data_IF_062542834542
#
_entry.id   IF_062542834542
#
_cell.length_a   1.000
_cell.length_b   1.000
_cell.length_c   1.000
_cell.angle_alpha   90.00
_cell.angle_beta   90.00
_cell.angle_gamma   90.00
#
_symmetry.space_group_name_H-M   'P 1'
#
loop_
_entity.id
_entity.type
_entity.pdbx_description
1 polymer ?
#
# COMPACT_ATOMS: atom_id res chain seq x y z
N UNK A 1 -74.70 27.62 25.50
CA UNK A 1 -74.17 26.53 25.74
C UNK A 1 -74.35 25.68 24.42
N UNK A 2 -73.58 25.46 23.93
CA UNK A 2 -72.25 24.61 23.94
C UNK A 2 -70.99 25.08 23.28
N UNK A 3 -69.97 24.48 23.90
CA UNK A 3 -68.88 25.14 23.34
C UNK A 3 -67.94 24.63 22.05
N UNK A 4 -67.32 25.54 20.76
CA UNK A 4 -66.56 25.09 20.06
C UNK A 4 -65.17 24.46 20.61
N UNK A 5 -64.49 23.41 20.64
CA UNK A 5 -63.54 22.60 20.86
C UNK A 5 -62.31 23.11 20.01
N UNK A 6 -61.14 23.68 20.15
CA UNK A 6 -59.92 23.77 19.38
C UNK A 6 -59.06 22.94 19.67
N UNK A 7 -58.89 22.16 18.50
CA UNK A 7 -57.28 21.04 18.28
C UNK A 7 -56.44 21.39 18.68
N UNK A 8 -55.95 21.26 19.45
CA UNK A 8 -54.34 22.19 19.34
C UNK A 8 -53.50 20.95 19.06
N UNK A 9 -52.35 21.69 18.14
CA UNK A 9 -51.64 21.09 17.20
C UNK A 9 -50.48 21.32 17.82
N UNK A 10 -49.67 19.87 17.63
CA UNK A 10 -48.24 19.43 18.43
C UNK A 10 -47.88 19.78 17.40
N UNK A 11 -46.71 20.66 17.69
CA UNK A 11 -45.44 20.59 16.76
C UNK A 11 -44.49 19.70 17.27
N UNK A 12 -44.35 18.20 17.12
CA UNK A 12 -43.25 17.94 17.87
C UNK A 12 -41.73 18.18 16.76
N UNK A 13 -41.14 18.69 18.15
CA UNK A 13 -39.61 18.68 17.47
C UNK A 13 -38.90 17.66 17.06
N UNK A 14 -38.90 17.31 15.58
CA UNK A 14 -37.74 16.21 14.94
C UNK A 14 -36.35 16.57 15.57
N UNK A 15 -35.81 16.04 16.73
CA UNK A 15 -34.36 16.67 16.71
C UNK A 15 -33.57 15.82 15.78
N UNK A 16 -32.79 16.41 14.90
CA UNK A 16 -32.27 15.57 13.99
C UNK A 16 -31.04 15.10 14.26
N UNK A 17 -31.36 13.53 14.94
CA UNK A 17 -29.71 12.61 15.14
C UNK A 17 -28.58 12.57 13.63
N UNK A 18 -27.80 13.41 13.98
CA UNK A 18 -27.21 13.91 12.92
C UNK A 18 -26.46 12.37 13.18
N UNK A 19 -26.51 11.27 12.41
CA UNK A 19 -25.51 9.89 12.26
C UNK A 19 -23.83 10.04 11.99
N UNK A 20 -23.11 10.56 13.17
CA UNK A 20 -21.99 10.43 12.80
C UNK A 20 -21.07 9.56 12.62
N UNK A 21 -21.63 8.82 10.92
CA UNK A 21 -20.79 7.83 10.22
C UNK A 21 -19.55 7.97 10.81
N UNK A 22 -19.37 6.54 11.80
CA UNK A 22 -17.72 6.06 12.15
C UNK A 22 -17.32 5.70 10.75
N UNK A 23 -16.48 6.76 9.94
CA UNK A 23 -15.66 6.16 9.14
C UNK A 23 -14.82 5.29 9.53
N UNK A 24 -15.06 4.10 8.94
CA UNK A 24 -13.58 3.11 9.68
C UNK A 24 -12.56 3.71 8.96
N UNK A 25 -11.72 4.05 10.08
CA UNK A 25 -10.46 4.50 10.11
C UNK A 25 -9.36 3.09 9.44
N UNK A 26 -9.56 2.95 8.05
CA UNK A 26 -8.81 2.64 7.43
C UNK A 26 -7.42 1.79 8.34
N UNK A 27 -7.40 1.14 9.34
CA UNK A 27 -6.17 0.72 9.98
C UNK A 27 -5.31 0.74 8.85
N UNK A 28 -4.28 1.45 9.08
CA UNK A 28 -3.30 1.42 7.77
C UNK A 28 -2.67 -0.10 8.12
N UNK A 29 -2.73 -0.66 7.45
CA UNK A 29 -1.74 -2.08 7.26
C UNK A 29 -0.35 -1.79 7.35
N UNK A 30 -0.47 -2.20 8.62
CA UNK A 30 1.37 -1.90 9.12
C UNK A 30 1.98 -3.40 8.55
N UNK A 31 2.80 -2.76 7.33
CA UNK A 31 3.88 -3.90 6.68
C UNK A 31 4.91 -4.34 7.99
N UNK A 32 4.79 -5.66 7.79
CA UNK A 32 5.88 -6.12 9.05
C UNK A 32 7.49 -6.08 8.67
N UNK A 33 8.29 -5.63 9.16
CA UNK A 33 10.14 -5.93 9.03
C UNK A 33 10.49 -7.20 8.81
N UNK A 34 9.24 -7.97 9.54
CA UNK A 34 10.09 -9.72 10.08
C UNK A 34 10.55 -10.73 9.49
N UNK A 35 9.61 -10.11 8.00
CA UNK A 35 10.04 -11.62 6.88
C UNK A 35 11.39 -10.67 5.44
N UNK A 36 11.85 -9.37 5.96
CA UNK A 36 12.79 -8.85 5.40
C UNK A 36 14.62 -9.50 4.92
N UNK A 37 15.06 -10.04 4.21
CA UNK A 37 14.75 -9.63 2.82
C UNK A 37 13.73 -9.86 1.57
N UNK A 38 12.88 -10.92 2.75
CA UNK A 38 11.75 -11.57 1.74
C UNK A 38 10.49 -10.66 1.55
N UNK A 39 9.82 -10.98 1.07
CA UNK A 39 8.38 -9.63 0.51
C UNK A 39 7.28 -10.53 1.59
N UNK A 40 6.30 -9.71 2.77
CA UNK A 40 5.81 -9.70 2.87
C UNK A 40 4.23 -9.97 2.25
N UNK A 41 3.77 -11.26 2.22
CA UNK A 41 2.60 -11.88 1.45
C UNK A 41 1.49 -11.07 1.56
N UNK A 42 1.05 -10.62 3.04
CA UNK A 42 0.27 -9.97 3.18
C UNK A 42 0.03 -7.95 2.62
N UNK A 43 1.22 -7.57 2.46
CA UNK A 43 1.47 -6.10 2.10
C UNK A 43 1.81 -6.50 0.38
N UNK A 44 2.90 -7.36 0.32
CA UNK A 44 3.24 -7.74 -1.53
C UNK A 44 2.11 -8.76 -1.90
N UNK A 45 1.13 -9.01 -2.41
CA UNK A 45 0.63 -10.50 -2.77
C UNK A 45 0.90 -10.18 -4.25
N UNK A 46 1.53 -9.17 -5.11
CA UNK A 46 2.20 -9.40 -6.92
C UNK A 46 0.28 -8.98 -7.20
N UNK A 47 0.64 -8.16 -8.67
CA UNK A 47 -0.34 -8.81 -9.03
C UNK A 47 0.33 -8.54 -10.99
N UNK A 48 -0.24 -9.33 -11.63
CA UNK A 48 0.25 -9.23 -13.39
C UNK A 48 -0.79 -7.76 -13.54
N UNK A 49 0.00 -7.63 -14.65
CA UNK A 49 -0.27 -6.33 -15.83
C UNK A 49 -1.18 -7.20 -17.09
N UNK A 50 -2.84 -6.93 -16.32
CA UNK A 50 -3.83 -7.46 -17.59
C UNK A 50 -3.72 -6.86 -18.79
N UNK A 51 -3.34 -5.69 -18.89
CA UNK A 51 -2.82 -5.02 -20.40
C UNK A 51 -2.23 -5.63 -21.13
N UNK A 52 -1.05 -6.77 -20.82
CA UNK A 52 0.38 -7.05 -21.65
C UNK A 52 -0.08 -8.53 -21.41
N UNK A 53 0.97 -9.07 -22.78
CA UNK A 53 0.62 -10.38 -23.24
C UNK A 53 1.83 -10.65 -23.25
N UNK A 54 2.59 -12.35 -23.57
CA UNK A 54 3.85 -12.69 -23.59
C UNK A 54 4.66 -12.21 -24.98
N UNK A 55 3.98 -11.67 -25.87
CA UNK A 55 4.34 -11.01 -26.89
C UNK A 55 4.82 -9.52 -26.59
N UNK A 56 4.13 -8.92 -26.28
CA UNK A 56 4.15 -7.10 -25.53
C UNK A 56 5.57 -7.16 -24.29
N UNK A 57 5.83 -8.08 -23.55
CA UNK A 57 6.83 -8.30 -22.73
C UNK A 57 8.31 -8.92 -23.77
N UNK A 58 7.86 -9.91 -24.21
CA UNK A 58 9.09 -10.55 -25.32
C UNK A 58 9.78 -9.29 -26.56
N UNK A 59 9.30 -8.35 -26.22
CA UNK A 59 9.77 -6.89 -26.83
C UNK A 59 11.49 -5.98 -26.43
N UNK A 60 12.56 -6.31 -27.42
CA UNK A 60 13.45 -5.46 -26.51
C UNK A 60 13.20 -4.19 -25.87
N UNK A 61 13.36 -4.09 -24.33
CA UNK A 61 12.92 -1.85 -23.96
C UNK A 61 11.86 -2.24 -23.17
N UNK A 62 10.81 -3.35 -23.41
CA UNK A 62 9.67 -3.78 -22.81
C UNK A 62 9.51 -2.81 -21.00
N UNK A 63 10.49 -3.35 -20.55
CA UNK A 63 10.39 -2.97 -18.91
C UNK A 63 10.59 -1.77 -18.31
N UNK A 64 11.80 -1.09 -19.57
CA UNK A 64 12.39 0.50 -19.87
C UNK A 64 10.99 0.94 -20.07
N UNK A 65 10.11 1.20 -20.78
CA UNK A 65 8.99 1.44 -21.30
C UNK A 65 7.63 1.55 -20.44
N UNK A 66 7.30 0.72 -19.61
CA UNK A 66 6.67 0.54 -18.46
C UNK A 66 7.33 1.31 -17.44
N UNK A 67 8.59 1.02 -16.76
CA UNK A 67 8.75 1.73 -15.50
C UNK A 67 7.93 2.93 -15.06
N UNK A 68 7.87 2.91 -13.84
CA UNK A 68 7.12 4.32 -13.19
C UNK A 68 8.33 5.38 -13.26
N UNK A 69 7.87 6.86 -13.26
CA UNK A 69 8.89 7.89 -13.05
C UNK A 69 9.68 8.00 -11.71
N UNK A 70 11.16 7.76 -11.63
CA UNK A 70 11.01 8.35 -10.49
C UNK A 70 10.63 9.22 -9.46
N UNK A 71 9.94 10.27 -9.92
CA UNK A 71 9.33 10.98 -9.03
C UNK A 71 7.83 10.14 -8.70
N UNK A 72 7.62 9.23 -9.23
CA UNK A 72 6.08 8.31 -8.40
C UNK A 72 6.67 7.05 -7.66
N UNK A 73 8.15 6.67 -7.78
CA UNK A 73 8.73 5.35 -6.98
C UNK A 73 9.31 6.07 -5.16
N UNK A 74 9.75 7.92 -5.36
CA UNK A 74 10.29 8.20 -4.32
C UNK A 74 9.36 8.77 -3.72
N UNK A 75 7.83 8.96 -4.26
CA UNK A 75 6.95 9.25 -3.61
C UNK A 75 6.10 7.93 -2.37
N UNK A 76 6.34 6.81 -3.44
CA UNK A 76 6.23 5.35 -2.97
C UNK A 76 6.59 5.01 -1.72
N UNK A 77 8.31 5.22 -1.76
CA UNK A 77 9.56 5.42 -0.90
C UNK A 77 8.89 5.57 0.35
N UNK A 78 8.56 6.67 0.56
CA UNK A 78 8.20 8.03 1.65
C UNK A 78 6.74 7.04 2.11
N UNK A 79 5.84 6.59 1.44
CA UNK A 79 4.73 6.37 1.83
C UNK A 79 4.94 4.59 2.49
N UNK A 80 6.06 3.75 1.79
CA UNK A 80 6.51 2.78 2.11
C UNK A 80 7.17 2.97 3.74
N UNK A 81 8.09 3.37 3.75
CA UNK A 81 9.04 4.25 4.92
C UNK A 81 7.94 4.56 5.96
N UNK A 82 7.22 4.87 6.39
CA UNK A 82 5.96 5.14 7.39
C UNK A 82 5.66 3.45 7.48
N UNK A 83 4.70 2.80 6.37
CA UNK A 83 3.65 2.12 6.76
C UNK A 83 4.76 0.99 7.05
N UNK A 84 6.13 0.53 7.35
CA UNK A 84 7.28 -0.40 7.68
C UNK A 84 7.42 0.18 9.57
N UNK A 85 7.77 1.33 9.33
CA UNK A 85 8.45 1.95 10.50
C UNK A 85 9.60 1.61 10.33
N UNK A 86 10.39 2.52 9.56
CA UNK A 86 11.87 2.69 9.36
C UNK A 86 12.37 3.68 9.82
N UNK A 87 13.20 4.09 10.85
CA UNK A 87 13.70 5.33 11.53
C UNK A 87 14.78 5.88 10.70
N UNK A 88 14.73 5.38 10.09
CA UNK A 88 15.56 5.98 8.32
C UNK A 88 14.49 6.47 7.48
N UNK A 89 14.43 7.56 7.14
CA UNK A 89 13.80 8.09 6.45
C UNK A 89 14.58 8.73 4.97
N UNK A 90 15.65 8.92 4.97
CA UNK A 90 16.48 9.23 3.27
C UNK A 90 16.14 7.86 2.38
N UNK A 91 15.07 8.52 1.27
CA UNK A 91 14.97 7.66 0.40
C UNK A 91 15.85 7.12 -0.52
N UNK A 92 17.17 7.85 -0.64
CA UNK A 92 18.56 7.40 -1.30
C UNK A 92 18.70 6.06 -0.81
N UNK A 93 18.71 5.68 0.81
CA UNK A 93 19.34 4.36 1.13
C UNK A 93 18.42 3.05 1.21
N UNK A 94 17.13 3.24 0.17
CA UNK A 94 16.42 1.95 0.03
C UNK A 94 16.24 1.83 -0.97
N UNK A 95 15.69 0.48 -2.13
CA UNK A 95 15.56 0.06 -3.00
C UNK A 95 14.55 -0.44 -3.08
N UNK A 96 13.33 -0.39 -4.49
CA UNK A 96 12.04 -0.96 -4.65
C UNK A 96 11.98 -2.00 -5.42
N UNK A 97 11.85 -3.43 -4.48
CA UNK A 97 11.91 -4.89 -5.56
C UNK A 97 10.74 -5.17 -5.71
N UNK A 98 10.68 -5.95 -6.15
CA UNK A 98 9.18 -6.32 -7.09
C UNK A 98 9.12 -7.80 -7.02
N UNK A 99 7.93 -8.66 -6.33
CA UNK A 99 7.78 -9.82 -6.44
C UNK A 99 7.42 -10.87 -7.96
N UNK A 100 7.20 -10.02 -8.77
CA UNK A 100 6.75 -10.11 -9.94
C UNK A 100 7.99 -9.53 -10.87
N UNK A 101 8.69 -9.60 -11.58
CA UNK A 101 9.30 -8.85 -12.57
C UNK A 101 8.63 -7.88 -13.73
N UNK A 102 8.90 -6.86 -14.42
CA UNK A 102 7.86 -6.33 -14.96
C UNK A 102 8.40 -7.42 -16.79
N UNK A 103 9.42 -7.71 -16.73
CA UNK A 103 9.76 -8.67 -17.55
C UNK A 103 8.69 -9.89 -17.86
N UNK A 104 8.22 -9.94 -16.92
CA UNK A 104 7.75 -11.06 -16.81
C UNK A 104 5.85 -11.01 -16.42
N UNK A 105 5.49 -9.45 -16.52
CA UNK A 105 4.50 -8.80 -16.81
C UNK A 105 4.07 -8.28 -15.47
N UNK A 106 4.71 -8.30 -14.26
CA UNK A 106 4.08 -7.61 -13.06
C UNK A 106 3.61 -5.94 -13.45
N UNK A 107 2.86 -5.80 -12.69
CA UNK A 107 1.59 -4.40 -12.96
C UNK A 107 2.37 -3.54 -12.18
N UNK A 108 3.15 -2.19 -12.81
CA UNK A 108 4.31 -1.02 -12.51
C UNK A 108 3.44 -0.10 -11.42
N UNK A 109 2.08 -0.24 -11.35
CA UNK A 109 1.16 0.81 -10.73
C UNK A 109 0.21 -0.04 -9.43
N UNK A 110 0.12 -1.17 -9.60
CA UNK A 110 -1.09 -1.79 -8.99
C UNK A 110 -0.65 -1.89 -7.23
N UNK A 111 -1.64 -1.66 -6.48
CA UNK A 111 -1.67 -1.31 -5.19
C UNK A 111 -1.11 -2.92 -4.51
N UNK A 112 -1.89 -3.65 -5.25
CA UNK A 112 -1.41 -5.58 -4.93
C UNK A 112 -0.12 -5.79 -5.45
N UNK A 113 0.69 -4.93 -6.23
CA UNK A 113 2.13 -5.36 -7.05
C UNK A 113 2.98 -4.14 -6.43
N UNK A 114 2.52 -3.84 -5.29
CA UNK A 114 3.51 -2.87 -4.44
C UNK A 114 5.24 -3.41 -4.25
N UNK A 115 6.19 -2.68 -4.84
CA UNK A 115 7.86 -2.99 -4.66
C UNK A 115 7.62 -3.67 -2.81
N UNK A 116 8.41 -4.07 -2.70
CA UNK A 116 8.74 -4.68 -1.16
C UNK A 116 10.08 -3.28 -1.20
N UNK A 117 9.97 -3.07 -0.37
CA UNK A 117 11.22 -1.45 0.21
C UNK A 117 11.96 -1.86 1.35
N UNK A 118 13.45 -2.09 0.56
CA UNK A 118 14.52 -3.22 0.97
C UNK A 118 15.11 -1.86 1.67
N UNK A 119 15.51 -1.87 3.15
CA UNK A 119 16.22 -0.93 3.34
C UNK A 119 17.85 -0.94 3.21
N UNK A 120 18.94 -0.17 3.66
CA UNK A 120 19.79 -0.07 3.04
C UNK A 120 20.93 -1.45 3.09
N UNK A 121 21.77 -2.10 2.58
CA UNK A 121 22.56 -3.28 2.34
C UNK A 121 23.02 -3.63 3.80
N UNK A 122 23.49 -2.93 4.55
CA UNK A 122 23.99 -3.09 5.76
C UNK A 122 23.36 -3.37 6.42
N UNK A 123 21.20 -3.50 6.78
CA UNK A 123 21.81 -3.25 7.88
C UNK A 123 20.71 -5.04 7.75
N UNK A 124 20.33 -5.24 6.79
CA UNK A 124 19.83 -6.99 6.41
C UNK A 124 21.09 -8.07 6.25
N UNK A 125 22.28 -7.76 6.15
CA UNK A 125 23.43 -8.48 6.33
C UNK A 125 23.42 -8.80 7.71
N UNK A 126 23.18 -7.81 8.66
CA UNK A 126 23.04 -7.96 10.17
C UNK A 126 22.01 -9.15 10.67
N UNK A 127 20.83 -8.69 9.92
CA UNK A 127 19.75 -9.54 9.90
C UNK A 127 20.15 -11.16 9.52
N UNK A 128 20.21 -11.17 8.28
CA UNK A 128 21.23 -12.50 7.71
C UNK A 128 21.94 -13.27 8.80
N UNK A 129 22.82 -12.58 8.99
CA UNK A 129 23.75 -13.04 10.36
C UNK A 129 23.63 -13.46 11.36
N UNK A 130 22.28 -12.94 12.22
CA UNK A 130 21.54 -13.09 13.50
C UNK A 130 20.25 -14.13 13.17
N UNK A 131 19.64 -14.35 12.33
CA UNK A 131 19.23 -15.67 11.81
C UNK A 131 19.91 -17.12 11.57
N UNK A 132 21.45 -17.18 11.46
CA UNK A 132 22.42 -17.89 11.29
C UNK A 132 21.89 -18.83 10.09
N UNK A 133 21.62 -18.09 8.97
CA UNK A 133 21.54 -18.54 7.52
C UNK A 133 22.99 -18.23 6.88
N UNK A 134 23.66 -19.12 6.35
CA UNK A 134 25.45 -18.65 5.30
C UNK A 134 24.58 -18.37 4.29
N UNK A 135 25.66 -16.65 4.66
CA UNK A 135 25.95 -16.35 3.07
C UNK A 135 26.31 -17.24 2.35
N UNK A 136 26.01 -17.80 1.29
CA UNK A 136 26.19 -17.98 -0.19
C UNK A 136 27.15 -17.48 -0.99
#
# INVERSE_FOLDING_TARGET
MRQFAVAASSFALVAGAMIVGTGAAHAATTCSQSYLPLQDRACQPGALNPAVTQDTICVSGYSSSIRPSTSYTNALKVQQIGEYGYEDTDTADYEEDHLIPLSLGGNPKSPRHRPTLLPPYTTWKSAIIATGEPSG
#
